data_IF_359257430985
#
_entry.id   IF_359257430985
#
_cell.length_a   1.000
_cell.length_b   1.000
_cell.length_c   1.000
_cell.angle_alpha   90.00
_cell.angle_beta   90.00
_cell.angle_gamma   90.00
#
_symmetry.space_group_name_H-M   'P 1'
#
loop_
_entity.id
_entity.type
_entity.pdbx_description
1 polymer ?
#
# COMPACT_ATOMS: atom_id res chain seq x y z
N UNK A 1 28.53 -31.20 5.50
CA UNK A 1 28.01 -29.83 5.13
C UNK A 1 27.26 -29.62 4.01
N UNK A 2 27.99 -29.34 3.08
CA UNK A 2 27.51 -28.91 2.07
C UNK A 2 26.23 -30.00 1.26
N UNK A 3 26.57 -31.40 1.36
CA UNK A 3 25.55 -32.48 1.33
C UNK A 3 24.45 -32.10 2.14
N UNK A 4 24.60 -32.03 3.52
CA UNK A 4 23.36 -32.12 3.65
C UNK A 4 22.46 -30.83 3.75
N UNK A 5 22.87 -30.09 3.27
CA UNK A 5 22.21 -28.45 2.40
C UNK A 5 21.53 -28.89 1.24
N UNK A 6 21.84 -29.61 0.76
CA UNK A 6 20.98 -29.86 -0.85
C UNK A 6 20.09 -30.89 -0.36
N UNK A 7 19.86 -31.62 0.57
CA UNK A 7 19.05 -32.61 1.09
C UNK A 7 17.40 -31.89 1.62
N UNK A 8 18.11 -30.80 2.50
CA UNK A 8 16.51 -29.94 2.92
C UNK A 8 16.21 -29.21 1.66
N UNK A 9 16.47 -28.88 0.77
CA UNK A 9 15.97 -27.89 -0.37
C UNK A 9 15.04 -29.08 -0.71
N UNK A 10 15.61 -30.18 -1.31
CA UNK A 10 14.53 -31.23 -1.63
C UNK A 10 13.58 -31.60 -1.08
N UNK A 11 13.70 -31.76 0.50
CA UNK A 11 12.96 -32.43 1.14
C UNK A 11 11.79 -31.37 1.77
N UNK A 12 12.16 -30.25 1.31
CA UNK A 12 11.24 -28.65 1.57
C UNK A 12 10.15 -28.60 0.58
N UNK A 13 11.16 -28.85 -1.15
CA UNK A 13 10.40 -28.56 -1.93
C UNK A 13 9.13 -30.13 -2.31
N UNK A 14 9.62 -30.95 -2.01
CA UNK A 14 9.01 -32.16 -1.44
C UNK A 14 7.54 -32.34 -0.60
N UNK A 15 7.85 -31.65 0.02
CA UNK A 15 7.01 -31.34 1.37
C UNK A 15 5.85 -30.13 0.92
N UNK A 16 6.38 -29.35 -0.03
CA UNK A 16 5.39 -28.44 -0.59
C UNK A 16 4.52 -29.11 -1.54
N UNK A 17 5.41 -29.88 -2.35
CA UNK A 17 4.43 -30.77 -3.35
C UNK A 17 3.38 -31.40 -3.13
N UNK A 18 3.38 -31.98 -1.99
CA UNK A 18 2.75 -33.01 -1.08
C UNK A 18 1.76 -31.83 -0.33
N UNK A 19 1.76 -30.77 0.38
CA UNK A 19 1.31 -29.74 0.89
C UNK A 19 0.10 -28.96 -0.43
N UNK A 20 0.76 -28.71 -1.51
CA UNK A 20 0.16 -28.75 -2.97
C UNK A 20 -0.94 -29.37 -3.53
N UNK A 21 -0.58 -30.74 -3.33
CA UNK A 21 -1.90 -31.74 -3.74
C UNK A 21 -2.78 -31.93 -2.82
N UNK A 22 -2.03 -32.39 -1.62
CA UNK A 22 -3.07 -32.16 -0.73
C UNK A 22 -4.15 -30.80 -0.40
N UNK A 23 -3.89 -29.89 -0.63
CA UNK A 23 -4.51 -28.46 -0.41
C UNK A 23 -5.57 -28.46 -2.15
N UNK A 24 -5.26 -29.35 -2.84
CA UNK A 24 -6.21 -30.07 -4.16
C UNK A 24 -6.73 -30.75 -4.05
N UNK A 25 -6.58 -31.97 -2.70
CA UNK A 25 -7.51 -33.26 -3.50
C UNK A 25 -8.70 -32.70 -2.05
N UNK A 26 -9.93 -33.53 -2.72
CA UNK A 26 -11.26 -33.28 -2.24
C UNK A 26 -11.71 -33.00 -0.82
N UNK A 27 -10.33 -33.56 -0.01
CA UNK A 27 -10.65 -33.69 1.34
C UNK A 27 -10.27 -32.23 2.10
N UNK A 28 -9.35 -31.71 1.29
CA UNK A 28 -8.60 -30.10 1.53
C UNK A 28 -7.68 -30.57 2.33
N UNK A 29 -6.81 -29.53 2.96
CA UNK A 29 -5.87 -30.12 3.85
C UNK A 29 -6.19 -30.55 5.85
N UNK A 30 -6.02 -30.80 6.90
CA UNK A 30 -6.79 -31.71 7.26
C UNK A 30 -6.22 -29.91 8.60
N UNK A 31 -6.90 -30.14 10.03
CA UNK A 31 -6.59 -29.01 10.58
C UNK A 31 -5.57 -29.24 11.24
N UNK A 32 -5.04 -30.68 11.15
CA UNK A 32 -3.90 -30.54 11.79
C UNK A 32 -3.17 -29.83 11.25
N UNK A 33 -2.94 -29.49 9.86
CA UNK A 33 -1.87 -29.25 8.90
C UNK A 33 -2.04 -27.58 9.08
N UNK A 34 -3.50 -27.28 8.79
CA UNK A 34 -3.56 -25.72 8.82
C UNK A 34 -2.72 -25.69 10.12
N UNK A 35 -3.16 -25.70 11.49
CA UNK A 35 -2.52 -25.93 12.59
C UNK A 35 -0.98 -25.42 12.77
N UNK A 36 -0.35 -26.82 12.27
CA UNK A 36 1.25 -26.72 11.98
C UNK A 36 1.86 -25.44 11.07
N UNK A 37 0.92 -25.08 9.97
CA UNK A 37 1.49 -23.74 9.01
C UNK A 37 0.90 -22.53 9.93
N UNK A 38 0.04 -22.50 10.43
CA UNK A 38 -0.63 -21.19 11.13
C UNK A 38 0.43 -20.71 12.28
N UNK A 39 1.00 -21.97 12.59
CA UNK A 39 2.72 -21.91 13.86
C UNK A 39 3.69 -21.66 13.50
N UNK A 40 4.00 -20.96 12.21
CA UNK A 40 5.19 -20.85 11.49
C UNK A 40 5.39 -19.19 11.72
N UNK A 41 6.70 -19.50 12.20
CA UNK A 41 7.38 -17.57 12.93
C UNK A 41 6.90 -16.92 11.46
N UNK A 42 7.72 -17.11 10.39
CA UNK A 42 7.40 -17.13 9.07
C UNK A 42 6.90 -17.85 7.78
N UNK A 43 6.09 -17.53 6.69
CA UNK A 43 5.78 -18.38 6.19
C UNK A 43 6.71 -18.03 4.89
N UNK A 44 7.68 -19.62 4.51
CA UNK A 44 8.84 -19.42 3.55
C UNK A 44 7.68 -19.01 2.54
N UNK A 45 8.66 -18.93 1.26
CA UNK A 45 8.05 -18.43 0.00
C UNK A 45 7.33 -19.14 -1.16
N UNK A 46 7.58 -20.54 -0.12
CA UNK A 46 6.94 -21.64 -1.59
C UNK A 46 5.59 -21.86 -0.79
N UNK A 47 5.59 -21.71 0.79
CA UNK A 47 4.03 -21.92 1.29
C UNK A 47 3.30 -20.92 0.95
N UNK A 48 3.73 -19.60 0.44
CA UNK A 48 2.91 -18.28 0.06
C UNK A 48 1.85 -18.48 -1.12
N UNK A 49 2.97 -19.89 -1.99
CA UNK A 49 2.15 -20.39 -3.29
C UNK A 49 1.03 -20.88 -3.13
N UNK A 50 0.48 -21.67 -1.91
CA UNK A 50 -0.17 -22.37 -1.39
C UNK A 50 -1.51 -21.85 -0.85
N UNK A 51 -0.94 -20.55 -0.50
CA UNK A 51 -2.33 -20.03 -0.05
C UNK A 51 -3.82 -19.44 -0.59
N UNK A 52 -3.62 -19.33 -1.75
CA UNK A 52 -4.95 -19.13 -2.77
C UNK A 52 -6.13 -20.04 -3.01
N UNK A 53 -4.96 -21.22 -2.76
CA UNK A 53 -5.79 -22.89 -2.91
C UNK A 53 -6.39 -23.39 -1.76
N UNK A 54 -5.65 -22.65 -0.56
CA UNK A 54 -6.36 -23.03 0.93
C UNK A 54 -7.64 -22.29 0.92
N UNK A 55 -6.97 -21.34 0.45
CA UNK A 55 -8.52 -19.81 0.57
C UNK A 55 -9.28 -20.37 0.07
N UNK A 56 -9.01 -20.70 -1.15
CA UNK A 56 -10.52 -21.44 -1.96
C UNK A 56 -11.55 -22.52 -1.55
N UNK A 57 -11.17 -23.08 -1.10
CA UNK A 57 -11.81 -24.33 0.14
C UNK A 57 -11.77 -23.85 1.76
N UNK A 58 -11.31 -23.34 1.98
CA UNK A 58 -12.10 -22.46 3.16
C UNK A 58 -13.28 -22.02 3.59
N UNK A 59 -13.98 -22.61 4.29
CA UNK A 59 -15.57 -22.60 4.19
C UNK A 59 -15.50 -21.40 4.34
N UNK A 60 -15.30 -20.74 5.70
CA UNK A 60 -15.23 -19.11 5.63
C UNK A 60 -15.56 -18.22 3.97
N UNK A 61 -14.48 -18.96 3.20
CA UNK A 61 -14.23 -17.93 2.30
C UNK A 61 -15.44 -18.56 0.57
N UNK A 62 -15.98 -19.83 1.20
CA UNK A 62 -17.02 -20.64 -0.07
C UNK A 62 -18.19 -19.99 0.73
N UNK A 63 -18.34 -19.42 1.73
CA UNK A 63 -19.99 -18.73 2.21
C UNK A 63 -20.06 -17.37 1.23
N UNK A 64 -21.56 -17.56 1.32
CA UNK A 64 -21.74 -16.01 0.02
C UNK A 64 -22.22 -15.41 1.07
N UNK A 65 -21.51 -14.79 2.00
CA UNK A 65 -22.00 -13.78 3.25
C UNK A 65 -20.85 -12.42 3.10
N UNK A 66 -20.78 -11.81 3.13
CA UNK A 66 -20.43 -10.43 3.43
C UNK A 66 -20.15 -9.85 5.01
N UNK A 67 -21.05 -10.60 5.84
CA UNK A 67 -21.38 -10.57 7.08
C UNK A 67 -19.95 -10.89 8.35
N UNK A 68 -19.46 -10.34 9.21
CA UNK A 68 -18.03 -10.79 9.35
C UNK A 68 -18.53 -11.62 10.96
N UNK A 69 -19.74 -11.99 11.28
CA UNK A 69 -20.00 -12.73 12.16
C UNK A 69 -19.99 -14.09 11.67
N UNK A 70 -20.78 -14.41 10.57
CA UNK A 70 -21.15 -15.46 9.48
C UNK A 70 -19.43 -15.77 9.05
N UNK A 71 -18.76 -15.46 8.91
CA UNK A 71 -16.93 -15.46 8.04
C UNK A 71 -16.40 -16.18 9.46
N UNK A 72 -16.51 -15.18 10.25
CA UNK A 72 -16.23 -16.03 11.94
C UNK A 72 -16.92 -17.08 12.40
N UNK A 73 -17.87 -17.75 12.57
CA UNK A 73 -18.89 -18.94 12.46
C UNK A 73 -17.99 -19.35 11.46
N UNK A 74 -17.65 -19.43 10.09
CA UNK A 74 -17.32 -20.37 9.47
C UNK A 74 -16.02 -20.79 9.23
N UNK A 75 -15.12 -19.98 10.25
CA UNK A 75 -13.62 -19.90 10.34
C UNK A 75 -13.66 -20.88 11.60
N UNK A 76 -13.83 -22.01 11.88
CA UNK A 76 -14.00 -23.45 12.86
C UNK A 76 -12.48 -23.07 13.36
N UNK A 77 -12.39 -22.94 14.80
CA UNK A 77 -10.89 -22.67 15.66
C UNK A 77 -10.12 -21.64 15.22
N UNK A 78 -10.63 -20.87 14.26
CA UNK A 78 -9.55 -19.44 14.07
C UNK A 78 -8.53 -19.63 12.77
N UNK A 79 -8.74 -21.53 12.41
CA UNK A 79 -7.59 -21.49 11.44
C UNK A 79 -6.98 -20.91 10.47
N UNK A 80 -8.08 -20.46 9.60
CA UNK A 80 -7.64 -19.75 8.42
C UNK A 80 -7.51 -17.91 8.80
N UNK A 81 -7.90 -17.49 9.96
CA UNK A 81 -7.57 -15.98 10.38
C UNK A 81 -5.97 -16.55 10.70
N UNK A 82 -6.03 -17.32 11.73
CA UNK A 82 -4.67 -17.91 12.14
C UNK A 82 -3.01 -18.06 11.26
N UNK A 83 -3.60 -18.58 10.14
CA UNK A 83 -2.92 -19.33 9.18
C UNK A 83 -2.55 -17.70 8.07
N UNK A 84 -3.67 -16.68 8.05
CA UNK A 84 -3.75 -15.37 7.55
C UNK A 84 -2.38 -14.47 8.42
N UNK A 85 -2.70 -14.55 9.89
CA UNK A 85 -1.82 -13.90 10.83
C UNK A 85 -0.44 -14.44 10.33
N UNK A 86 -0.42 -15.66 10.03
CA UNK A 86 0.82 -16.05 9.63
C UNK A 86 1.80 -15.37 8.73
N UNK A 87 0.45 -15.55 7.99
CA UNK A 87 1.36 -14.90 6.46
C UNK A 87 1.68 -13.30 6.19
N UNK A 88 0.55 -12.66 6.88
CA UNK A 88 -0.01 -11.28 7.10
C UNK A 88 0.28 -10.12 7.91
N UNK A 89 0.54 -11.08 9.08
CA UNK A 89 0.37 -10.45 10.57
C UNK A 89 1.13 -9.29 10.92
N UNK A 90 2.25 -8.74 9.85
CA UNK A 90 3.06 -7.78 9.91
C UNK A 90 2.62 -6.84 8.62
N UNK A 91 1.67 -6.30 8.16
CA UNK A 91 0.86 -5.56 7.70
C UNK A 91 1.74 -4.90 7.20
N UNK A 92 2.40 -3.56 7.67
CA UNK A 92 3.47 -2.83 6.94
C UNK A 92 4.40 -3.89 6.27
N UNK A 93 5.24 -5.17 6.53
CA UNK A 93 6.31 -5.45 6.15
C UNK A 93 5.22 -6.49 4.97
N UNK A 94 4.20 -7.10 4.93
CA UNK A 94 3.44 -7.44 3.97
C UNK A 94 3.34 -6.42 2.75
N UNK A 95 2.87 -4.70 3.28
CA UNK A 95 2.86 -3.87 2.21
C UNK A 95 3.72 -3.90 1.20
N UNK A 96 5.14 -3.79 2.37
CA UNK A 96 6.69 -3.28 2.08
C UNK A 96 7.20 -4.48 0.34
N UNK A 97 6.85 -6.31 0.48
CA UNK A 97 7.48 -7.01 -0.01
C UNK A 97 5.94 -6.88 -1.12
N UNK A 98 6.50 -6.68 -2.28
CA UNK A 98 5.99 -6.92 -3.29
C UNK A 98 5.31 -7.99 -3.54
N UNK A 99 5.45 -8.93 -3.11
CA UNK A 99 4.91 -10.40 -3.74
C UNK A 99 3.78 -10.97 -2.82
N UNK A 100 4.22 -10.70 -1.11
CA UNK A 100 3.36 -10.56 -0.31
C UNK A 100 1.92 -9.44 -0.73
N UNK A 101 2.43 -8.57 -0.96
CA UNK A 101 1.55 -7.10 -0.93
C UNK A 101 0.49 -7.31 -2.49
N UNK A 102 0.85 -8.10 -3.40
CA UNK A 102 -0.15 -8.76 -4.39
C UNK A 102 -1.03 -10.16 -3.94
N UNK A 103 -0.59 -10.81 -3.16
CA UNK A 103 -1.53 -11.91 -2.23
C UNK A 103 -2.17 -11.58 -1.94
N UNK A 104 -1.96 -10.20 -0.68
CA UNK A 104 -2.84 -9.64 0.38
C UNK A 104 -3.98 -8.71 -0.22
N UNK A 105 -3.53 -8.15 -1.70
CA UNK A 105 -4.52 -7.59 -2.01
C UNK A 105 -5.73 -8.66 -3.00
N UNK A 106 -5.20 -9.62 -3.11
CA UNK A 106 -5.92 -10.60 -4.51
C UNK A 106 -6.81 -11.63 -3.04
N UNK A 107 -6.27 -11.37 -1.35
CA UNK A 107 -6.89 -11.97 -0.90
C UNK A 107 -8.52 -12.07 -1.19
N UNK A 108 -9.69 -13.08 -0.97
CA UNK A 108 -10.95 -12.90 -1.35
C UNK A 108 -11.39 -12.14 -0.33
N UNK A 109 -12.71 -11.21 -0.27
CA UNK A 109 -13.41 -10.76 0.39
C UNK A 109 -13.11 -11.10 2.09
N UNK A 110 -13.86 -12.61 2.31
CA UNK A 110 -13.97 -12.60 3.30
C UNK A 110 -12.67 -13.09 4.13
N UNK A 111 -11.42 -13.68 3.59
CA UNK A 111 -10.11 -13.68 3.81
C UNK A 111 -9.54 -12.43 4.17
N UNK A 112 -9.78 -11.66 3.94
CA UNK A 112 -9.64 -9.99 4.02
C UNK A 112 -10.09 -9.32 5.07
N UNK A 113 -11.87 -9.64 5.68
CA UNK A 113 -12.48 -9.53 6.30
C UNK A 113 -11.63 -10.27 8.24
N UNK A 114 -11.68 -11.56 7.63
CA UNK A 114 -10.81 -12.42 9.10
C UNK A 114 -9.58 -11.61 9.32
N UNK A 115 -8.39 -11.15 8.06
CA UNK A 115 -7.39 -10.69 8.64
C UNK A 115 -7.61 -9.21 9.65
N UNK A 116 -8.30 -8.64 9.00
CA UNK A 116 -8.68 -7.02 8.86
C UNK A 116 -9.17 -7.25 10.45
N UNK A 117 -9.70 -7.84 10.51
CA UNK A 117 -10.95 -7.88 12.13
C UNK A 117 -10.13 -8.38 13.18
N UNK A 118 -8.53 -8.73 13.14
CA UNK A 118 -7.97 -9.05 14.43
C UNK A 118 -7.24 -8.26 15.01
N UNK A 119 -7.45 -8.03 16.23
CA UNK A 119 -6.80 -7.42 17.62
C UNK A 119 -4.83 -8.06 16.97
N UNK A 120 -4.94 -9.25 16.86
CA UNK A 120 -3.53 -9.76 16.25
C UNK A 120 -2.79 -9.25 15.38
N UNK A 121 -3.47 -8.74 14.07
CA UNK A 121 -2.51 -7.65 13.26
C UNK A 121 -1.65 -6.71 13.68
N UNK A 122 -0.68 -6.69 13.40
CA UNK A 122 0.43 -5.74 13.72
C UNK A 122 0.28 -5.26 12.84
N UNK A 123 0.03 -3.46 12.94
CA UNK A 123 0.47 -2.53 11.87
C UNK A 123 1.20 -1.31 12.51
N UNK A 124 2.06 -0.41 12.21
CA UNK A 124 2.69 0.96 12.06
C UNK A 124 1.46 1.88 12.60
N UNK A 125 0.34 1.90 12.02
CA UNK A 125 -0.73 2.58 12.17
C UNK A 125 -2.03 1.85 12.04
N UNK A 126 -3.57 2.55 11.95
CA UNK A 126 -4.07 2.05 11.72
C UNK A 126 -4.67 2.84 9.75
N UNK A 127 -3.49 3.51 9.84
CA UNK A 127 -3.38 4.05 8.49
C UNK A 127 -3.43 2.96 6.93
N UNK A 128 -2.72 1.84 7.44
CA UNK A 128 -2.02 0.72 6.43
C UNK A 128 -3.68 -0.17 6.29
N UNK A 129 -3.63 -0.01 7.93
CA UNK A 129 -5.51 -0.75 7.36
C UNK A 129 -6.43 -0.11 6.08
N UNK A 130 -6.16 1.13 6.61
CA UNK A 130 -7.17 1.72 5.71
C UNK A 130 -6.39 1.79 3.85
N UNK A 131 -5.73 1.91 3.75
CA UNK A 131 -4.88 2.04 2.92
C UNK A 131 -5.00 0.89 1.89
N UNK A 132 -5.09 -0.42 2.85
CA UNK A 132 -5.01 -2.17 1.86
C UNK A 132 -6.52 -2.40 1.90
N UNK A 133 -7.56 -1.65 2.46
CA UNK A 133 -8.69 -1.90 2.31
C UNK A 133 -9.67 -0.77 1.21
N UNK A 134 -8.98 0.24 0.79
CA UNK A 134 -9.07 0.79 -0.59
C UNK A 134 -8.49 0.68 -1.49
N UNK A 135 -6.73 0.31 -1.57
CA UNK A 135 -6.72 -0.70 -2.89
C UNK A 135 -6.75 -2.32 -3.13
N UNK A 136 -7.46 -2.56 -2.36
CA UNK A 136 -8.61 -3.80 -2.51
C UNK A 136 -9.69 -3.24 -3.16
N UNK A 137 -10.47 -3.11 -2.80
CA UNK A 137 -11.68 -1.62 -3.32
C UNK A 137 -11.56 -1.52 -5.01
N UNK A 138 -10.38 -0.72 -4.97
CA UNK A 138 -9.65 -0.29 -6.26
C UNK A 138 -9.44 -1.26 -7.39
N UNK A 139 -8.47 -1.87 -6.54
CA UNK A 139 -8.59 -3.68 -7.47
C UNK A 139 -9.58 -4.12 -7.91
N UNK A 140 -10.97 -4.61 -7.13
CA UNK A 140 -11.88 -5.14 -6.93
C UNK A 140 -12.52 -4.63 -8.73
N UNK A 141 -12.50 -3.15 -8.45
CA UNK A 141 -13.28 -2.40 -9.61
C UNK A 141 -12.38 -2.35 -11.11
N UNK A 142 -10.88 -2.04 -10.74
CA UNK A 142 -10.35 -2.01 -12.34
C UNK A 142 -10.13 -3.24 -12.69
N UNK A 143 -9.65 -4.23 -12.37
CA UNK A 143 -9.25 -5.36 -13.27
C UNK A 143 -10.49 -5.81 -14.09
N UNK A 144 -11.37 -5.68 -13.50
CA UNK A 144 -13.19 -6.22 -14.35
C UNK A 144 -13.43 -5.12 -15.78
N UNK A 145 -13.37 -4.26 -15.24
CA UNK A 145 -14.06 -3.20 -16.28
C UNK A 145 -12.93 -2.74 -17.38
N UNK A 146 -11.37 -2.86 -17.25
CA UNK A 146 -10.81 -3.09 -17.90
C UNK A 146 -11.15 -4.53 -19.15
N UNK A 147 -11.19 -5.53 -18.93
CA UNK A 147 -11.51 -6.36 -19.63
C UNK A 147 -13.17 -6.43 -20.57
N UNK A 148 -13.95 -5.23 -20.16
CA UNK A 148 -15.14 -5.18 -20.74
C UNK A 148 -15.32 -5.01 -21.96
N UNK A 149 -14.34 -3.64 -22.21
CA UNK A 149 -14.60 -2.95 -23.71
C UNK A 149 -14.81 -3.30 -24.48
N UNK A 150 -15.06 -4.37 -25.55
CA UNK A 150 -15.25 -5.38 -26.24
C UNK A 150 -16.73 -4.73 -26.32
N UNK A 151 -18.14 -4.97 -26.11
CA UNK A 151 -19.07 -4.42 -25.66
C UNK A 151 -20.10 -3.74 -25.06
N UNK A 152 -20.43 -2.75 -26.21
CA UNK A 152 -21.34 -1.71 -25.24
C UNK A 152 -22.51 -1.96 -24.11
N UNK A 153 -23.57 -2.96 -24.68
CA UNK A 153 -24.55 -3.06 -23.92
C UNK A 153 -23.86 -4.14 -22.60
N UNK A 154 -23.40 -5.00 -22.69
CA UNK A 154 -22.67 -5.85 -21.53
C UNK A 154 -22.00 -5.12 -21.34
N UNK A 155 -21.49 -3.91 -21.44
CA UNK A 155 -20.51 -3.22 -20.07
C UNK A 155 -21.51 -2.23 -19.14
N UNK A 156 -23.07 -2.07 -19.25
CA UNK A 156 -23.44 -1.33 -18.58
C UNK A 156 -24.16 -1.99 -17.57
N UNK A 157 -24.50 -3.38 -17.87
CA UNK A 157 -25.35 -4.27 -16.71
C UNK A 157 -24.07 -4.92 -16.18
N UNK A 158 -22.65 -5.09 -16.52
CA UNK A 158 -21.52 -5.67 -15.61
C UNK A 158 -21.19 -4.44 -14.99
N UNK A 159 -21.29 -3.10 -15.18
CA UNK A 159 -21.26 -2.37 -14.25
C UNK A 159 -22.35 -1.81 -12.91
N UNK A 160 -23.28 -2.33 -13.32
CA UNK A 160 -24.79 -2.00 -12.33
C UNK A 160 -24.32 -2.92 -11.12
N UNK A 161 -24.21 -4.07 -11.98
CA UNK A 161 -23.73 -5.60 -10.93
C UNK A 161 -22.65 -5.34 -9.79
N UNK A 162 -21.48 -4.66 -11.11
CA UNK A 162 -20.47 -4.58 -10.32
C UNK A 162 -20.43 -3.64 -8.89
N UNK A 163 -21.65 -2.41 -9.12
CA UNK A 163 -21.50 -1.48 -8.27
C UNK A 163 -22.27 -1.99 -6.84
N UNK A 164 -22.90 -2.71 -7.07
CA UNK A 164 -23.65 -3.58 -6.43
C UNK A 164 -22.59 -4.22 -5.11
N UNK A 165 -21.70 -4.98 -6.29
CA UNK A 165 -20.51 -5.87 -5.29
C UNK A 165 -19.50 -5.26 -4.28
N UNK A 166 -19.02 -3.77 -5.37
CA UNK A 166 -18.27 -2.89 -4.35
C UNK A 166 -19.20 -2.48 -3.17
N UNK A 167 -20.39 -1.78 -3.50
CA UNK A 167 -20.77 -1.39 -2.05
C UNK A 167 -21.18 -1.96 -1.11
N UNK A 168 -21.33 -3.69 -1.53
CA UNK A 168 -21.56 -4.86 -0.53
C UNK A 168 -19.55 -4.84 0.53
N UNK A 169 -18.48 -4.77 -0.48
CA UNK A 169 -17.59 -5.28 -0.33
C UNK A 169 -16.70 -3.68 0.62
N UNK A 170 -17.59 -2.31 0.22
CA UNK A 170 -17.42 -1.20 0.89
C UNK A 170 -17.73 -1.39 1.91
N UNK A 171 -19.37 -1.61 2.57
CA UNK A 171 -19.96 -2.68 3.59
C UNK A 171 -19.08 -3.34 4.51
N UNK A 172 -18.65 -3.74 4.02
CA UNK A 172 -17.91 -5.05 4.44
C UNK A 172 -16.61 -5.18 5.32
N UNK A 173 -15.88 -3.85 5.11
CA UNK A 173 -14.50 -3.49 4.86
C UNK A 173 -14.46 -2.13 6.03
N UNK A 174 -15.27 -1.16 5.44
CA UNK A 174 -15.57 0.01 6.40
C UNK A 174 -15.63 -0.34 8.09
N UNK A 175 -15.91 -1.18 8.42
CA UNK A 175 -16.15 -1.37 9.87
C UNK A 175 -15.20 -1.68 10.69
N UNK A 176 -14.05 -2.41 9.88
CA UNK A 176 -12.61 -2.62 9.76
C UNK A 176 -12.05 -1.89 10.15
N UNK A 177 -11.93 -0.47 9.21
CA UNK A 177 -11.23 0.68 9.90
C UNK A 177 -11.79 1.02 11.16
N UNK A 178 -10.98 0.93 11.82
CA UNK A 178 -10.57 2.08 13.56
C UNK A 178 -10.32 3.31 13.37
N UNK A 179 -11.41 3.95 12.47
CA UNK A 179 -11.11 5.50 12.04
C UNK A 179 -10.58 6.64 13.13
N UNK A 180 -10.95 6.36 14.60
CA UNK A 180 -10.34 7.04 15.37
C UNK A 180 -9.21 6.98 15.34
N UNK A 181 -8.41 5.70 15.32
CA UNK A 181 -7.28 5.54 15.54
C UNK A 181 -6.07 6.10 14.43
N UNK A 182 -7.15 6.27 12.80
CA UNK A 182 -6.08 6.77 11.81
C UNK A 182 -5.32 8.71 12.38
N UNK A 183 -4.34 8.31 11.48
CA UNK A 183 -3.93 9.93 11.49
C UNK A 183 -4.18 10.82 10.84
N UNK A 184 -4.57 11.89 11.44
CA UNK A 184 -4.61 13.35 11.33
C UNK A 184 -5.00 13.55 9.96
N UNK A 185 -3.82 13.38 8.92
CA UNK A 185 -3.70 12.91 7.53
C UNK A 185 -4.64 12.07 6.73
N UNK A 186 -4.20 10.87 7.52
CA UNK A 186 -5.47 9.93 6.82
C UNK A 186 -7.08 10.23 6.41
N UNK A 187 -7.25 11.11 7.79
CA UNK A 187 -8.61 10.85 8.40
C UNK A 187 -9.03 12.24 7.78
N UNK A 188 -8.37 13.42 7.44
CA UNK A 188 -8.74 14.26 6.64
C UNK A 188 -8.87 13.98 5.24
N UNK A 189 -8.36 13.03 4.26
CA UNK A 189 -8.04 12.66 3.11
C UNK A 189 -9.39 11.72 2.99
N UNK A 190 -9.78 11.07 4.17
CA UNK A 190 -10.74 10.48 3.94
C UNK A 190 -12.28 11.07 3.91
N UNK A 191 -11.83 12.42 4.82
CA UNK A 191 -12.97 13.29 4.25
C UNK A 191 -13.15 13.69 3.39
N UNK A 192 -12.40 14.80 2.36
CA UNK A 192 -12.03 15.11 1.22
C UNK A 192 -12.66 14.29 0.54
N UNK A 193 -12.16 12.97 0.46
CA UNK A 193 -12.45 12.60 -1.30
C UNK A 193 -13.87 12.07 -0.97
N UNK A 194 -14.80 12.21 -0.12
CA UNK A 194 -16.51 11.60 -0.08
C UNK A 194 -17.00 12.77 -0.56
N UNK A 195 -16.30 13.79 -0.75
CA UNK A 195 -17.20 14.57 -1.60
C UNK A 195 -17.22 14.58 -3.39
N UNK A 196 -16.11 14.42 -3.73
CA UNK A 196 -15.88 13.70 -5.16
C UNK A 196 -16.96 12.24 -5.71
N UNK A 197 -17.99 12.43 -6.61
CA UNK A 197 -18.28 11.81 -7.56
C UNK A 197 -17.45 10.45 -7.78
N UNK A 198 -15.76 10.45 -7.99
CA UNK A 198 -14.86 9.85 -8.95
C UNK A 198 -14.49 8.66 -7.78
N UNK A 199 -14.57 9.03 -6.28
CA UNK A 199 -13.69 8.27 -5.36
C UNK A 199 -15.10 7.39 -4.30
N UNK A 200 -15.92 6.42 -5.45
CA UNK A 200 -16.68 5.46 -4.98
C UNK A 200 -15.96 3.83 -4.48
N UNK A 201 -14.43 4.16 -4.39
CA UNK A 201 -13.66 2.95 -3.51
C UNK A 201 -13.11 3.37 -2.21
N UNK A 202 -13.58 4.82 -1.54
CA UNK A 202 -13.24 5.11 -0.63
C UNK A 202 -13.91 4.24 0.29
N UNK A 203 -13.38 2.96 1.54
CA UNK A 203 -14.25 2.08 2.11
C UNK A 203 -14.86 2.64 3.88
N UNK A 204 -14.86 4.09 4.19
CA UNK A 204 -14.95 4.98 5.39
C UNK A 204 -16.55 5.26 4.51
N UNK A 205 -16.99 5.35 3.20
CA UNK A 205 -17.92 6.34 2.53
C UNK A 205 -19.46 6.03 3.22
N UNK A 206 -19.45 4.95 3.71
CA UNK A 206 -21.15 4.75 4.52
C UNK A 206 -21.11 5.70 5.71
N UNK A 207 -19.59 5.46 6.54
CA UNK A 207 -19.30 6.44 7.88
C UNK A 207 -18.89 7.88 7.32
N UNK A 208 -19.35 8.79 6.54
CA UNK A 208 -18.48 10.35 5.99
C UNK A 208 -19.09 11.20 6.96
N UNK A 209 -20.39 11.53 7.21
CA UNK A 209 -20.93 12.15 8.39
C UNK A 209 -19.78 12.20 9.57
N UNK A 210 -20.29 10.89 10.38
CA UNK A 210 -19.29 10.53 11.41
C UNK A 210 -17.65 10.80 10.99
N UNK A 211 -17.07 10.30 10.14
CA UNK A 211 -15.61 10.82 9.48
C UNK A 211 -15.62 12.26 9.58
N UNK A 212 -16.22 12.98 9.24
CA UNK A 212 -16.21 14.72 9.29
C UNK A 212 -15.96 14.70 10.72
N UNK A 213 -17.19 14.32 11.66
CA UNK A 213 -17.19 14.75 13.23
C UNK A 213 -16.01 14.57 14.19
N UNK A 214 -15.57 13.03 13.75
CA UNK A 214 -13.99 12.91 13.96
C UNK A 214 -12.96 13.97 13.66
N UNK A 215 -12.90 13.97 12.25
CA UNK A 215 -11.89 15.22 11.92
C UNK A 215 -11.57 16.40 12.87
N UNK A 216 -13.24 16.73 13.03
CA UNK A 216 -13.55 18.40 13.82
C UNK A 216 -13.31 17.79 15.21
N UNK A 217 -13.61 17.00 15.64
CA UNK A 217 -12.85 16.61 17.34
C UNK A 217 -11.53 16.17 17.35
N UNK A 218 -10.72 15.53 16.19
CA UNK A 218 -9.40 15.55 16.71
C UNK A 218 -8.85 16.52 16.53
N UNK A 219 -8.96 18.01 15.82
CA UNK A 219 -8.75 18.78 16.07
C UNK A 219 -8.41 19.89 16.97
N UNK A 220 -9.74 19.96 17.98
CA UNK A 220 -9.99 20.32 19.08
C UNK A 220 -9.96 19.63 20.42
N UNK A 221 -9.90 18.30 20.66
CA UNK A 221 -9.89 17.88 21.40
C UNK A 221 -9.10 16.99 22.03
N UNK A 222 -8.79 16.62 23.17
CA UNK A 222 -7.68 15.84 23.99
C UNK A 222 -7.95 14.28 23.71
N UNK A 223 -6.81 13.25 23.94
CA UNK A 223 -7.05 11.85 23.67
C UNK A 223 -8.12 11.25 24.29
N UNK A 224 -8.69 11.79 25.93
CA UNK A 224 -9.66 11.43 26.46
C UNK A 224 -11.20 11.68 26.46
N UNK A 225 -10.86 13.06 25.58
CA UNK A 225 -12.32 13.73 25.13
C UNK A 225 -12.67 13.19 23.71
N UNK A 226 -11.78 12.84 23.12
CA UNK A 226 -12.25 11.93 21.68
C UNK A 226 -12.12 10.67 22.13
N UNK A 227 -11.84 9.67 23.17
CA UNK A 227 -12.63 8.48 23.44
C UNK A 227 -14.09 8.69 24.25
N UNK A 228 -14.16 9.39 24.88
CA UNK A 228 -15.11 9.72 25.19
C UNK A 228 -16.39 10.01 23.90
N UNK A 229 -16.22 11.32 23.21
CA UNK A 229 -17.16 11.34 21.75
C UNK A 229 -17.23 10.24 20.62
N UNK A 230 -16.30 9.85 20.52
CA UNK A 230 -16.58 8.32 20.10
C UNK A 230 -17.44 7.08 20.35
N UNK A 231 -17.53 6.92 21.59
CA UNK A 231 -18.57 6.13 22.29
C UNK A 231 -20.44 6.64 22.03
N UNK A 232 -20.13 8.41 22.14
CA UNK A 232 -21.52 8.90 21.46
C UNK A 232 -21.53 9.22 20.01
N UNK A 233 -20.98 9.12 19.15
CA UNK A 233 -21.33 8.90 17.92
C UNK A 233 -22.03 7.56 17.36
N UNK A 234 -23.86 8.01 17.15
CA UNK A 234 -24.87 7.46 16.66
C UNK A 234 -23.90 6.23 15.26
N UNK A 235 -24.95 5.32 15.09
CA UNK A 235 -24.07 4.76 13.91
C UNK A 235 -23.27 4.41 13.50
N UNK A 236 -21.86 5.18 14.66
CA UNK A 236 -20.40 4.63 14.22
C UNK A 236 -20.50 2.95 14.46
N UNK A 237 -19.45 2.08 13.71
CA UNK A 237 -19.32 0.86 13.61
C UNK A 237 -18.28 0.31 15.61
N UNK A 238 -18.72 -0.87 15.82
CA UNK A 238 -18.91 -0.98 16.95
C UNK A 238 -17.08 -1.06 17.01
N UNK A 239 -15.87 -1.50 16.01
CA UNK A 239 -15.05 -1.72 16.03
C UNK A 239 -14.19 0.06 16.11
N UNK A 240 -15.39 0.63 16.09
CA UNK A 240 -14.28 2.28 16.36
C UNK A 240 -14.09 2.56 18.04
N UNK A 241 -14.52 1.81 18.85
CA UNK A 241 -14.54 1.82 20.19
C UNK A 241 -13.47 0.97 20.66
N UNK A 242 -13.05 0.15 20.05
CA UNK A 242 -11.69 -1.11 20.18
C UNK A 242 -10.55 0.00 20.25
N UNK A 243 -9.38 -0.37 21.15
CA UNK A 243 -8.41 0.62 21.18
C UNK A 243 -7.40 0.69 19.71
N UNK A 244 -6.62 0.28 19.64
CA UNK A 244 -5.58 0.52 18.34
C UNK A 244 -4.80 -0.98 18.38
N UNK A 245 -4.93 -1.47 17.07
CA UNK A 245 -3.93 -2.70 17.32
C UNK A 245 -3.18 -2.92 17.79
N UNK A 246 -2.50 -3.96 17.45
CA UNK A 246 -0.78 -4.00 18.00
C UNK A 246 0.05 -2.99 16.90
N UNK A 247 0.54 -2.03 17.79
CA UNK A 247 1.13 -0.89 17.00
C UNK A 247 2.33 -1.18 17.26
N UNK A 248 3.10 -1.34 16.15
CA UNK A 248 4.73 -1.79 15.83
C UNK A 248 5.32 -0.50 14.92
N UNK A 249 5.63 0.58 15.75
CA UNK A 249 6.06 2.07 15.24
C UNK A 249 6.96 1.55 14.04
N UNK A 250 7.10 2.07 12.98
CA UNK A 250 7.87 1.97 11.88
C UNK A 250 8.97 3.52 12.65
N UNK A 251 10.13 2.60 13.06
CA UNK A 251 10.77 3.28 13.91
C UNK A 251 11.67 4.42 13.23
N UNK A 252 11.45 4.89 11.93
CA UNK A 252 12.18 6.03 11.77
C UNK A 252 11.12 6.63 10.14
N UNK A 253 10.15 6.04 10.30
CA UNK A 253 9.05 6.43 9.28
C UNK A 253 9.02 5.53 7.94
N UNK A 254 9.30 5.69 6.74
CA UNK A 254 8.98 4.71 5.35
C UNK A 254 10.00 5.33 4.39
N UNK A 255 10.78 4.00 3.87
CA UNK A 255 12.06 4.01 2.71
C UNK A 255 11.30 3.64 1.59
N UNK A 256 12.27 4.47 0.71
CA UNK A 256 11.90 3.96 -0.74
C UNK A 256 13.25 3.85 -1.15
N UNK A 257 13.40 2.96 -1.78
CA UNK A 257 14.81 2.79 -2.82
C UNK A 257 14.23 2.40 -4.32
N UNK A 258 15.39 3.20 -5.25
CA UNK A 258 14.96 3.03 -6.73
C UNK A 258 15.65 3.10 -7.52
N UNK A 259 16.31 1.95 -7.94
CA UNK A 259 17.39 1.81 -9.09
C UNK A 259 16.98 2.33 -10.15
N UNK A 260 17.57 3.31 -10.64
CA UNK A 260 16.87 4.13 -11.64
C UNK A 260 18.21 4.22 -13.39
N UNK A 261 17.63 3.33 -13.98
CA UNK A 261 18.84 3.49 -14.85
C UNK A 261 19.18 4.59 -15.63
N UNK A 262 20.38 5.02 -15.90
CA UNK A 262 21.07 6.26 -16.31
C UNK A 262 21.36 6.43 -17.87
N UNK A 263 20.24 5.93 -18.41
CA UNK A 263 20.02 6.39 -19.62
C UNK A 263 18.54 6.45 -19.72
N UNK A 264 17.87 6.19 -18.59
CA UNK A 264 16.86 6.53 -18.90
C UNK A 264 16.82 8.05 -18.26
N UNK A 265 17.44 8.45 -17.36
CA UNK A 265 17.68 9.65 -16.82
C UNK A 265 17.83 10.74 -17.73
N UNK A 266 19.05 9.89 -18.53
CA UNK A 266 19.65 11.48 -19.83
C UNK A 266 18.90 11.24 -20.77
N UNK A 267 17.93 10.50 -21.09
CA UNK A 267 16.81 10.98 -22.63
C UNK A 267 15.78 11.74 -21.61
N UNK A 268 14.93 11.68 -20.39
CA UNK A 268 14.69 12.69 -19.63
C UNK A 268 15.20 14.37 -19.93
N UNK A 269 16.52 14.08 -19.58
CA UNK A 269 16.83 15.40 -19.23
C UNK A 269 17.13 16.26 -21.03
N UNK A 270 17.66 15.12 -22.29
CA UNK A 270 17.57 15.81 -23.60
C UNK A 270 16.55 16.37 -23.62
N UNK A 271 15.18 15.56 -23.35
CA UNK A 271 14.02 15.79 -23.76
C UNK A 271 13.39 17.03 -23.42
N UNK A 272 13.84 17.08 -21.87
CA UNK A 272 13.34 18.60 -20.81
C UNK A 272 13.96 19.68 -21.78
N UNK A 273 15.53 19.34 -22.36
CA UNK A 273 16.06 20.36 -23.16
C UNK A 273 15.55 21.13 -23.85
N UNK A 274 15.69 19.70 -24.84
CA UNK A 274 14.72 20.00 -26.35
C UNK A 274 13.39 20.61 -26.36
N UNK A 275 12.85 20.41 -25.48
CA UNK A 275 10.98 20.76 -25.57
C UNK A 275 10.70 21.75 -24.91
N UNK A 276 11.96 22.08 -24.00
CA UNK A 276 11.84 23.34 -23.23
C UNK A 276 10.58 23.15 -21.88
N UNK A 277 11.01 21.88 -21.37
CA UNK A 277 9.53 21.68 -20.49
C UNK A 277 10.26 20.91 -19.70
N UNK A 278 8.92 20.72 -18.33
CA UNK A 278 10.03 19.52 -17.37
C UNK A 278 9.01 18.47 -17.63
N UNK A 279 10.19 17.39 -17.54
CA UNK A 279 9.73 15.83 -17.81
C UNK A 279 9.76 15.09 -16.26
N UNK A 280 8.97 14.35 -15.97
CA UNK A 280 9.17 13.12 -14.53
C UNK A 280 9.33 12.17 -15.08
N UNK A 281 9.88 11.65 -14.39
CA UNK A 281 10.19 10.03 -13.97
C UNK A 281 9.70 9.88 -13.01
N UNK A 282 8.51 8.44 -12.38
CA UNK A 282 8.19 8.24 -11.82
C UNK A 282 8.87 6.94 -11.17
N UNK A 283 9.03 6.45 -9.94
CA UNK A 283 9.79 5.53 -9.66
C UNK A 283 8.51 4.52 -9.83
N UNK A 284 8.65 2.72 -9.97
CA UNK A 284 8.05 1.79 -10.50
C UNK A 284 7.43 1.26 -9.65
N UNK A 285 7.84 0.92 -8.35
CA UNK A 285 7.31 0.83 -6.99
C UNK A 285 6.75 1.76 -5.96
N UNK A 286 6.03 1.49 -5.30
CA UNK A 286 5.49 2.53 -3.96
C UNK A 286 5.83 2.01 -2.69
N UNK A 287 5.62 3.16 -2.08
CA UNK A 287 6.55 2.34 -0.74
C UNK A 287 5.67 1.71 0.52
N UNK A 288 5.66 1.19 1.56
CA UNK A 288 4.83 0.49 2.56
C UNK A 288 3.79 1.91 2.76
N UNK A 289 2.70 2.27 2.76
CA UNK A 289 1.74 3.23 3.32
C UNK A 289 1.94 4.36 4.89
N UNK A 290 1.93 5.49 4.11
CA UNK A 290 2.63 6.58 5.57
C UNK A 290 1.26 7.56 5.52
N UNK A 291 0.93 7.85 6.25
CA UNK A 291 -0.63 8.40 6.29
C UNK A 291 -1.30 8.00 5.31
N UNK A 292 -1.88 6.79 5.39
CA UNK A 292 -2.57 5.93 4.79
C UNK A 292 -2.72 6.24 2.86
N UNK A 293 -1.18 6.71 2.59
CA UNK A 293 -0.76 6.61 1.17
C UNK A 293 0.10 5.85 0.79
N UNK A 294 0.20 5.17 -0.22
CA UNK A 294 1.64 4.58 -0.71
C UNK A 294 2.14 5.86 -1.27
N UNK A 295 3.61 6.34 -1.03
CA UNK A 295 4.46 7.17 -1.62
C UNK A 295 5.34 6.30 -2.93
N UNK A 296 5.72 7.88 -4.07
CA UNK A 296 6.52 7.35 -4.84
C UNK A 296 7.98 8.70 -4.58
N UNK A 297 8.61 8.03 -5.20
CA UNK A 297 9.66 8.79 -5.87
C UNK A 297 9.75 9.68 -7.13
N UNK A 298 9.99 10.75 -7.17
CA UNK A 298 9.99 11.25 -8.58
C UNK A 298 11.03 12.31 -9.03
N UNK A 299 11.61 11.87 -10.01
CA UNK A 299 12.39 12.33 -10.37
C UNK A 299 12.30 13.57 -11.17
N UNK A 300 12.52 15.02 -11.33
CA UNK A 300 11.94 16.13 -11.87
C UNK A 300 13.07 16.42 -13.14
N UNK A 301 13.06 16.48 -14.41
CA UNK A 301 14.04 17.11 -15.31
C UNK A 301 13.55 18.27 -15.74
N UNK A 302 14.14 19.56 -15.65
CA UNK A 302 13.81 20.75 -15.86
C UNK A 302 14.48 21.80 -16.10
N UNK A 303 13.83 22.62 -17.35
CA UNK A 303 14.75 24.01 -18.13
C UNK A 303 14.94 24.78 -16.50
N UNK A 304 16.35 25.52 -16.25
CA UNK A 304 16.73 26.60 -15.80
C UNK A 304 17.92 26.86 -16.47
N UNK A 305 18.02 28.08 -16.37
CA UNK A 305 18.97 29.28 -16.75
C UNK A 305 19.71 28.69 -18.05
N UNK A 306 19.47 28.22 -19.13
CA UNK A 306 19.89 27.91 -20.06
C UNK A 306 20.38 26.11 -19.80
N UNK A 307 19.77 25.66 -19.13
CA UNK A 307 20.46 24.19 -19.13
C UNK A 307 19.36 23.42 -18.76
N UNK A 308 19.17 21.79 -18.52
CA UNK A 308 18.13 21.15 -17.21
C UNK A 308 19.04 21.12 -16.14
N UNK A 309 18.15 21.38 -14.98
CA UNK A 309 18.22 20.83 -13.86
C UNK A 309 17.32 19.85 -13.59
N UNK A 310 18.04 18.60 -12.18
CA UNK A 310 17.42 17.48 -11.94
C UNK A 310 17.67 17.20 -10.66
N UNK A 311 15.91 17.54 -9.98
CA UNK A 311 15.60 17.50 -8.65
C UNK A 311 15.02 16.41 -8.81
N UNK A 312 14.91 15.69 -7.24
CA UNK A 312 14.32 14.96 -6.48
C UNK A 312 13.40 15.07 -5.69
N UNK A 313 12.00 14.97 -6.37
CA UNK A 313 10.93 14.89 -5.43
C UNK A 313 10.20 13.31 -4.76
N UNK A 314 9.40 13.77 -3.85
CA UNK A 314 8.50 12.45 -3.05
C UNK A 314 7.21 13.08 -2.99
N UNK A 315 5.86 12.57 -3.04
CA UNK A 315 4.73 12.97 -2.91
C UNK A 315 3.50 11.22 -2.34
N UNK A 316 2.57 11.24 -2.39
CA UNK A 316 1.78 10.33 -2.15
C UNK A 316 1.42 10.44 -3.63
N UNK A 317 1.00 8.88 -3.97
CA UNK A 317 0.82 8.27 -5.26
C UNK A 317 -0.36 8.36 -5.63
N UNK A 318 -1.27 8.68 -6.67
CA UNK A 318 -2.57 9.43 -6.72
C UNK A 318 -3.00 10.27 -6.13
N UNK A 319 -2.10 11.58 -5.32
CA UNK A 319 -2.93 12.43 -4.27
C UNK A 319 -4.35 12.53 -5.20
N UNK A 320 -4.94 13.73 -4.35
CA UNK A 320 -6.29 14.02 -4.94
C UNK A 320 -5.82 15.83 -5.01
N UNK A 321 -5.69 16.66 -5.87
CA UNK A 321 -5.31 18.15 -5.54
C UNK A 321 -5.83 18.75 -4.80
N UNK A 322 -6.66 18.58 -3.80
CA UNK A 322 -7.23 19.51 -2.77
C UNK A 322 -6.63 19.14 -1.93
N UNK A 323 -5.58 17.95 -1.52
CA UNK A 323 -5.43 17.80 -0.17
C UNK A 323 -3.77 18.46 -0.01
N UNK A 324 -3.67 19.03 0.94
CA UNK A 324 -2.42 19.59 1.54
C UNK A 324 -1.87 18.91 2.20
N UNK A 325 -0.45 18.68 2.86
CA UNK A 325 0.14 17.56 2.82
C UNK A 325 1.89 18.22 3.72
N UNK A 326 2.24 18.27 4.61
CA UNK A 326 3.43 18.80 4.93
C UNK A 326 4.14 17.51 5.32
N UNK A 327 5.40 17.13 4.63
CA UNK A 327 6.23 15.53 5.21
C UNK A 327 7.71 16.24 5.49
N UNK A 328 8.01 15.44 6.30
CA UNK A 328 9.70 15.35 6.68
C UNK A 328 10.23 13.79 5.90
N UNK A 329 11.17 14.33 5.39
CA UNK A 329 12.20 13.02 5.00
C UNK A 329 13.51 13.72 4.41
N UNK A 330 14.07 12.51 4.53
CA UNK A 330 15.74 12.64 3.83
C UNK A 330 16.06 12.00 2.67
N UNK A 331 16.41 12.70 1.86
CA UNK A 331 16.40 12.10 0.30
C UNK A 331 18.53 11.76 0.59
N UNK A 332 18.53 10.68 -0.35
CA UNK A 332 19.94 10.08 -0.75
C UNK A 332 20.27 10.17 -2.56
N UNK A 333 20.97 10.53 -2.97
CA UNK A 333 21.05 10.42 -4.10
C UNK A 333 23.13 10.23 -4.38
N UNK A 334 23.29 9.07 -5.15
CA UNK A 334 25.15 9.07 -5.21
C UNK A 334 25.79 9.16 -3.82
N UNK A 335 25.26 9.18 -2.65
CA UNK A 335 25.87 9.15 -1.04
C UNK A 335 25.40 10.41 -0.45
N UNK A 336 25.60 11.80 -1.48
CA UNK A 336 24.94 12.88 -0.91
C UNK A 336 23.74 12.26 -0.30
N UNK A 337 23.55 13.03 1.08
CA UNK A 337 21.57 13.09 2.34
C UNK A 337 22.04 14.24 1.97
N UNK A 338 20.70 14.56 1.57
CA UNK A 338 19.60 15.83 2.28
C UNK A 338 18.89 16.03 2.90
N UNK A 339 18.82 15.70 4.25
CA UNK A 339 17.38 16.45 4.95
C UNK A 339 16.83 17.45 4.36
N UNK A 340 14.99 17.36 4.56
CA UNK A 340 14.26 18.33 3.74
C UNK A 340 12.97 18.03 4.32
N UNK A 341 12.65 19.34 5.40
CA UNK A 341 11.70 20.02 5.91
C UNK A 341 10.82 21.21 5.24
N UNK A 342 9.50 20.41 4.48
CA UNK A 342 9.06 21.75 3.53
C UNK A 342 8.11 22.09 4.03
N UNK A 343 7.42 23.35 3.52
CA UNK A 343 6.27 24.00 4.24
C UNK A 343 5.10 22.94 3.19
N UNK A 344 4.20 23.74 3.40
CA UNK A 344 2.44 22.48 3.41
C UNK A 344 2.78 22.65 1.30
N UNK A 345 2.14 21.73 1.20
CA UNK A 345 1.84 21.50 -0.68
C UNK A 345 0.64 20.57 -1.06
N UNK A 346 0.07 20.73 -1.77
CA UNK A 346 -1.00 19.88 -2.97
C UNK A 346 -0.08 18.91 -3.93
N UNK A 347 1.55 19.14 -4.03
CA UNK A 347 2.55 18.68 -5.24
C UNK A 347 3.44 17.95 -4.87
N UNK A 348 3.92 17.00 -5.41
CA UNK A 348 5.44 16.48 -4.78
C UNK A 348 6.02 17.17 -4.00
N UNK A 349 6.68 16.92 -2.85
CA UNK A 349 7.80 17.35 -2.35
C UNK A 349 9.16 17.27 -2.57
N UNK A 350 10.11 18.29 -3.01
CA UNK A 350 11.60 17.89 -3.56
C UNK A 350 12.70 18.49 -3.42
N UNK A 351 13.66 18.25 -3.77
CA UNK A 351 15.22 19.06 -3.85
C UNK A 351 14.94 18.78 -5.28
N UNK A 352 15.02 20.73 -5.40
CA UNK A 352 14.68 21.24 -7.11
C UNK A 352 16.41 20.81 -7.43
N UNK A 353 17.45 20.48 -7.18
CA UNK A 353 18.74 20.23 -7.02
C UNK A 353 19.40 19.73 -6.46
N UNK A 354 19.06 18.72 -6.11
CA UNK A 354 19.63 17.30 -4.72
C UNK A 354 21.03 17.63 -4.80
N UNK A 355 21.56 17.51 -6.00
CA UNK A 355 22.86 17.53 -6.20
C UNK A 355 23.97 18.87 -6.02
N UNK A 356 23.38 20.29 -6.24
CA UNK A 356 23.45 21.25 -6.55
C UNK A 356 25.04 21.60 -7.67
N UNK A 357 23.88 20.98 -8.52
CA UNK A 357 24.77 20.64 -10.20
C UNK A 357 23.93 22.15 -11.07
N UNK A 358 25.05 22.72 -11.34
CA UNK A 358 25.15 23.70 -12.42
C UNK A 358 24.09 22.70 -13.44
N UNK A 359 23.40 23.70 -14.30
CA UNK A 359 22.68 23.43 -15.35
C UNK A 359 23.75 23.08 -16.65
N UNK A 360 23.45 21.67 -16.76
CA UNK A 360 24.12 21.14 -17.91
C UNK A 360 23.17 21.89 -19.60
N UNK A 361 24.10 23.03 -20.16
CA UNK A 361 23.30 23.39 -21.42
C UNK A 361 23.88 22.21 -22.27
N UNK A 362 23.21 21.83 -22.95
CA UNK A 362 23.65 20.63 -24.20
C UNK A 362 24.68 19.33 -24.18
N UNK A 363 24.48 19.02 -24.32
CA UNK A 363 25.84 16.98 -24.09
C UNK A 363 25.48 16.29 -23.07
N UNK A 364 23.84 16.18 -23.28
CA UNK A 364 22.99 14.93 -22.54
C UNK A 364 23.57 13.50 -22.97
N UNK A 365 24.57 13.36 -24.15
CA UNK A 365 24.88 12.21 -24.94
C UNK A 365 26.39 12.29 -24.56
N UNK A 366 27.08 13.61 -23.54
CA UNK A 366 28.31 12.95 -23.21
C UNK A 366 29.22 12.41 -22.26
N UNK A 367 29.64 11.26 -21.65
CA UNK A 367 29.63 10.70 -21.06
C UNK A 367 30.80 11.62 -19.93
N UNK A 368 31.71 12.61 -20.56
CA UNK A 368 32.47 13.69 -20.01
C UNK A 368 31.69 14.52 -19.46
N UNK A 369 30.83 15.41 -19.66
CA UNK A 369 29.55 16.46 -19.44
C UNK A 369 29.03 15.63 -18.00
N UNK A 370 28.64 14.82 -18.05
CA UNK A 370 28.31 14.00 -17.25
C UNK A 370 29.07 13.01 -16.10
N UNK A 371 30.07 13.32 -16.14
CA UNK A 371 31.40 12.71 -15.38
C UNK A 371 31.50 14.08 -14.54
N UNK A 372 32.07 14.92 -15.26
CA UNK A 372 32.34 16.79 -15.06
C UNK A 372 31.35 16.90 -13.66
N UNK A 373 30.09 16.68 -13.95
CA UNK A 373 28.54 17.19 -13.00
C UNK A 373 28.74 16.05 -11.83
N UNK A 374 29.83 14.78 -12.01
CA UNK A 374 29.49 14.21 -10.50
C UNK A 374 28.33 12.70 -10.82
N UNK A 375 27.76 12.86 -12.32
CA UNK A 375 26.31 11.92 -12.68
C UNK A 375 27.01 10.80 -13.02
N UNK A 376 26.56 9.45 -12.13
CA UNK A 376 27.02 8.11 -13.06
C UNK A 376 26.72 7.78 -14.55
N UNK A 377 27.85 7.82 -15.29
CA UNK A 377 28.27 7.63 -17.25
C UNK A 377 26.64 5.82 -17.53
N UNK A 378 26.91 5.56 -16.76
CA UNK A 378 27.03 4.04 -17.41
C UNK A 378 25.86 3.21 -15.97
N UNK A 379 25.07 2.46 -16.55
CA UNK A 379 24.56 1.27 -15.45
C UNK A 379 23.15 1.65 -14.54
N UNK A 380 23.05 2.01 -13.77
CA UNK A 380 21.75 2.14 -12.44
C UNK A 380 22.13 3.07 -11.53
N UNK A 381 21.45 4.24 -11.32
CA UNK A 381 22.06 5.23 -10.28
C UNK A 381 21.04 4.91 -8.70
N UNK A 382 20.88 4.46 -7.45
CA UNK A 382 20.60 4.58 -6.40
C UNK A 382 20.10 5.51 -5.75
N UNK A 383 18.62 5.77 -6.12
CA UNK A 383 17.95 6.82 -5.30
C UNK A 383 17.69 5.94 -3.98
N UNK A 384 17.79 6.54 -2.81
CA UNK A 384 16.63 6.32 -1.27
C UNK A 384 16.04 7.52 -0.83
N UNK A 385 14.95 7.57 -0.43
CA UNK A 385 13.98 8.35 0.02
C UNK A 385 14.02 7.73 1.41
N UNK A 386 13.59 8.71 2.54
CA UNK A 386 13.02 8.57 3.66
C UNK A 386 12.28 9.19 3.98
N UNK A 387 10.75 9.16 4.10
CA UNK A 387 9.89 9.42 4.82
C UNK A 387 9.41 9.29 6.18
N UNK A 388 10.05 10.48 7.17
CA UNK A 388 9.97 10.21 8.49
C UNK A 388 8.64 10.70 8.99
N UNK A 389 7.88 11.68 8.75
CA UNK A 389 6.51 11.88 8.99
C UNK A 389 5.41 12.77 8.09
N UNK A 390 4.19 12.38 7.80
CA UNK A 390 3.63 13.63 7.46
C UNK A 390 2.39 13.92 8.59
N UNK A 391 1.59 15.04 7.76
CA UNK A 391 1.08 15.91 8.60
C UNK A 391 -0.39 16.51 7.58
#
# INVERSE_FOLDING_TARGET
>A
MIADMMGIDAAAQQAVKALASAAKSEQGLSAAALQALAGLAAWPACLLQLLPTILKRAACCRINSSRLEDIIAADTNKDVQQLLLGAFGDLDAACADKQLKQLLLKLPLPALQLLLSSDNLRVASEDTVLYVAQRHLFLYYVDEVTRAVTNTVKIKMLLMMKAAEMATAQAALAPLVRAPHLSLFALSCAALHGQSTSSSWQPLNPYMSQVRSLLSLKQAATAEQLAAAVAELHTAPASWRLGPRQIVPLADGVRLEWRLPVQQLRQASSNSFTMQGTINIHSPESSPPLGGWAWQMVVECKQAAGGTVVGLFVGPRQQHPDIWYKCNFTATWCGLRQPCRGPVSTVSRGLVNVLEMAPIAGGWGDDAVWAAAGLPTTGETLLQLHVHSVG
#
